data_IF_575570831523
#
_entry.id   IF_575570831523
#
_cell.length_a   1.000
_cell.length_b   1.000
_cell.length_c   1.000
_cell.angle_alpha   90.00
_cell.angle_beta   90.00
_cell.angle_gamma   90.00
#
_symmetry.space_group_name_H-M   'P 1'
#
loop_
_entity.id
_entity.type
_entity.pdbx_description
1 polymer ?
#
# COMPACT_ATOMS: atom_id res chain seq x y z
N UNK A 1 1.79 4.92 -21.93
CA UNK A 1 1.55 3.48 -20.71
C UNK A 1 0.74 4.31 -19.79
N UNK A 2 2.15 4.53 -18.79
CA UNK A 2 1.89 4.73 -17.21
C UNK A 2 0.24 5.81 -17.04
N UNK A 3 0.48 6.73 -17.52
CA UNK A 3 -0.88 7.63 -17.78
C UNK A 3 -2.42 7.29 -18.09
N UNK A 4 -1.94 6.46 -19.50
CA UNK A 4 -3.24 5.20 -19.71
C UNK A 4 -3.77 4.89 -18.65
N UNK A 5 -2.65 3.91 -17.68
CA UNK A 5 -3.88 3.18 -16.84
C UNK A 5 -4.15 4.21 -15.70
N UNK A 6 -3.36 5.19 -14.94
CA UNK A 6 -3.92 6.16 -14.78
C UNK A 6 -5.87 6.75 -15.28
N UNK A 7 -5.74 7.24 -16.19
CA UNK A 7 -6.97 7.45 -17.13
C UNK A 7 -8.23 6.10 -16.68
N UNK A 8 -7.81 4.76 -17.08
CA UNK A 8 -8.47 3.48 -16.91
C UNK A 8 -8.75 3.31 -15.61
N UNK A 9 -7.88 3.94 -14.26
CA UNK A 9 -8.10 3.32 -13.05
C UNK A 9 -9.30 4.60 -12.64
N UNK A 10 -9.08 5.76 -12.76
CA UNK A 10 -10.24 6.84 -12.66
C UNK A 10 -11.38 6.64 -13.37
N UNK A 11 -11.70 5.79 -14.60
CA UNK A 11 -12.60 5.72 -15.17
C UNK A 11 -13.63 4.30 -14.66
N UNK A 12 -13.08 3.17 -14.09
CA UNK A 12 -13.09 2.11 -13.25
C UNK A 12 -13.95 2.74 -11.95
N UNK A 13 -13.18 3.44 -11.30
CA UNK A 13 -13.79 4.48 -10.11
C UNK A 13 -15.27 5.18 -10.64
N UNK A 14 -15.31 5.52 -11.16
CA UNK A 14 -16.38 5.95 -11.78
C UNK A 14 -17.56 5.28 -12.36
N UNK A 15 -17.16 4.25 -12.75
CA UNK A 15 -17.95 3.13 -13.16
C UNK A 15 -18.57 2.39 -12.30
N UNK A 16 -17.75 1.40 -11.52
CA UNK A 16 -17.64 0.99 -10.30
C UNK A 16 -17.80 1.13 -8.76
N UNK A 17 -18.82 2.34 -8.42
CA UNK A 17 -18.36 2.95 -7.25
C UNK A 17 -18.40 1.96 -6.14
N UNK A 18 -18.59 0.90 -5.63
CA UNK A 18 -18.41 -0.22 -5.18
C UNK A 18 -16.85 -0.12 -4.51
N UNK A 19 -15.71 0.05 -5.44
CA UNK A 19 -14.41 0.74 -5.06
C UNK A 19 -13.66 1.06 -3.90
N UNK A 20 -15.19 2.72 -3.73
CA UNK A 20 -14.69 3.54 -2.78
C UNK A 20 -15.18 3.04 -1.33
N UNK A 21 -15.99 2.02 -1.02
CA UNK A 21 -16.09 1.39 0.00
C UNK A 21 -15.00 1.08 0.80
N UNK A 22 -13.47 0.65 0.22
CA UNK A 22 -12.30 0.08 0.63
C UNK A 22 -12.21 1.79 1.06
N UNK A 23 -11.84 2.73 0.42
CA UNK A 23 -11.45 3.64 0.87
C UNK A 23 -12.48 4.31 2.30
N UNK A 24 -13.69 4.39 2.09
CA UNK A 24 -14.83 4.44 3.22
C UNK A 24 -14.39 3.69 4.70
N UNK A 25 -13.90 2.64 4.49
CA UNK A 25 -13.98 1.65 5.61
C UNK A 25 -12.63 1.98 6.34
N UNK A 26 -11.80 2.10 5.67
CA UNK A 26 -10.58 2.19 6.04
C UNK A 26 -9.83 4.16 6.53
N UNK A 27 -10.67 4.72 6.04
CA UNK A 27 -10.75 5.98 6.26
C UNK A 27 -11.66 6.12 7.98
N UNK A 28 -12.91 5.56 7.81
CA UNK A 28 -13.88 5.44 9.20
C UNK A 28 -12.80 5.10 10.40
N UNK A 29 -12.12 3.70 9.89
CA UNK A 29 -10.84 3.31 11.34
C UNK A 29 -10.32 4.28 11.32
N UNK A 30 -9.49 4.57 10.11
CA UNK A 30 -8.26 5.86 10.54
C UNK A 30 -8.86 6.90 11.23
N UNK A 31 -9.76 7.55 11.37
CA UNK A 31 -10.84 8.59 12.40
C UNK A 31 -10.83 7.91 12.98
N UNK A 32 -11.63 6.91 13.59
CA UNK A 32 -11.75 5.75 14.65
C UNK A 32 -10.01 5.64 15.57
N UNK A 33 -9.16 5.34 15.06
CA UNK A 33 -8.10 5.27 15.89
C UNK A 33 -7.33 6.36 15.84
N UNK A 34 -7.53 7.58 15.52
CA UNK A 34 -7.10 9.32 15.68
C UNK A 34 -7.89 9.21 16.93
N UNK A 35 -9.32 9.51 17.07
CA UNK A 35 -9.78 10.29 18.12
C UNK A 35 -9.33 9.09 19.32
N UNK A 36 -9.65 7.30 19.36
CA UNK A 36 -8.94 6.87 20.40
C UNK A 36 -7.80 6.69 21.06
N UNK A 37 -6.87 7.15 20.40
CA UNK A 37 -5.53 7.60 20.26
C UNK A 37 -5.79 8.43 21.55
N UNK A 38 -6.14 9.84 21.11
CA UNK A 38 -6.36 10.95 21.85
C UNK A 38 -7.14 10.89 22.71
N UNK A 39 -8.41 10.00 23.38
CA UNK A 39 -9.07 10.27 24.28
C UNK A 39 -9.11 9.05 25.17
N UNK A 40 -8.22 7.85 24.52
CA UNK A 40 -8.52 6.61 25.54
C UNK A 40 -6.94 6.15 25.74
N UNK A 41 -6.01 6.54 24.96
CA UNK A 41 -4.38 6.50 25.20
C UNK A 41 -4.02 5.22 24.20
N UNK A 42 -2.55 4.92 23.85
CA UNK A 42 -2.00 4.20 22.74
C UNK A 42 -2.40 3.02 22.93
N UNK A 43 -2.34 2.09 24.29
CA UNK A 43 -3.32 1.08 24.33
C UNK A 43 -3.96 0.27 23.45
N UNK A 44 -5.02 1.48 23.72
CA UNK A 44 -6.75 1.16 22.99
C UNK A 44 -6.61 1.37 21.60
N UNK A 45 -5.54 2.37 21.08
CA UNK A 45 -5.90 2.38 19.70
C UNK A 45 -4.65 1.49 19.07
N UNK A 46 -3.53 0.86 19.50
CA UNK A 46 -2.77 -0.01 19.13
C UNK A 46 -3.87 -1.26 19.02
N UNK A 47 -5.07 -1.81 19.08
CA UNK A 47 -6.02 -2.79 19.55
C UNK A 47 -6.40 -2.23 17.97
N UNK A 48 -7.03 -1.23 17.87
CA UNK A 48 -7.54 -0.66 16.88
C UNK A 48 -6.83 -0.80 15.37
N UNK A 49 -5.38 -0.40 15.74
CA UNK A 49 -5.08 -0.42 14.36
C UNK A 49 -4.62 -1.95 13.86
N UNK A 50 -4.82 -3.05 15.19
CA UNK A 50 -4.33 -4.52 14.49
C UNK A 50 -5.25 -5.09 13.47
N UNK A 51 -7.00 -4.92 14.36
CA UNK A 51 -8.39 -5.04 14.17
C UNK A 51 -8.41 -4.29 12.61
N UNK A 52 -8.15 -2.96 12.80
CA UNK A 52 -8.46 -2.34 11.44
C UNK A 52 -7.21 -2.64 10.14
N UNK A 53 -6.35 -2.82 10.81
CA UNK A 53 -5.75 -3.54 9.08
C UNK A 53 -5.83 -4.96 8.65
N UNK A 54 -6.49 -5.63 9.52
CA UNK A 54 -7.01 -6.92 9.39
C UNK A 54 -8.48 -6.76 8.27
N UNK A 55 -9.13 -5.57 8.47
CA UNK A 55 -10.70 -5.42 7.59
C UNK A 55 -9.71 -4.42 6.70
N UNK A 56 -8.84 -3.96 6.43
CA UNK A 56 -8.24 -3.28 5.40
C UNK A 56 -7.88 -4.05 4.58
N UNK A 57 -6.99 -5.12 4.56
CA UNK A 57 -6.65 -6.23 3.89
C UNK A 57 -7.59 -7.04 3.21
N UNK A 58 -8.92 -7.03 3.98
CA UNK A 58 -10.14 -7.56 3.60
C UNK A 58 -11.00 -7.15 2.69
N UNK A 59 -10.70 -5.67 2.55
CA UNK A 59 -11.36 -4.87 1.43
C UNK A 59 -10.59 -4.35 0.52
N UNK A 60 -9.22 -4.58 0.43
CA UNK A 60 -8.30 -4.36 -0.54
C UNK A 60 -8.29 -5.61 -1.11
N UNK A 61 -8.26 -6.76 -0.88
CA UNK A 61 -8.47 -8.44 -1.72
C UNK A 61 -9.91 -8.37 -2.33
N UNK A 62 -10.85 -7.58 -1.55
CA UNK A 62 -11.97 -7.62 -2.66
C UNK A 62 -12.55 -6.55 -3.70
N UNK A 63 -11.55 -5.31 -3.24
CA UNK A 63 -11.21 -4.64 -4.40
C UNK A 63 -10.53 -4.89 -5.56
N UNK A 64 -9.94 -6.18 -5.30
CA UNK A 64 -8.90 -6.33 -6.66
C UNK A 64 -9.69 -7.47 -7.18
N UNK A 65 -10.18 -8.30 -6.24
CA UNK A 65 -11.51 -9.62 -6.95
C UNK A 65 -12.52 -8.94 -8.32
N UNK A 66 -12.80 -7.57 -7.54
CA UNK A 66 -13.88 -6.87 -8.35
C UNK A 66 -13.23 -6.44 -9.36
N UNK A 67 -11.85 -5.65 -9.70
CA UNK A 67 -11.31 -5.31 -11.06
C UNK A 67 -11.30 -6.17 -11.93
N UNK A 68 -10.54 -7.49 -10.91
CA UNK A 68 -10.48 -8.81 -11.83
C UNK A 68 -11.51 -9.36 -12.54
N UNK A 69 -12.82 -9.85 -12.06
CA UNK A 69 -13.95 -10.15 -12.56
C UNK A 69 -14.71 -8.93 -13.55
N UNK A 70 -14.40 -7.88 -13.06
CA UNK A 70 -15.14 -6.76 -13.94
C UNK A 70 -16.84 -6.46 -14.04
N UNK A 71 -16.92 -7.33 -12.75
CA UNK A 71 -18.19 -7.06 -11.76
C UNK A 71 -18.37 -6.29 -10.56
N UNK A 72 -18.94 -5.11 -10.50
CA UNK A 72 -19.04 -4.23 -9.69
C UNK A 72 -20.35 -4.26 -8.61
N UNK A 73 -20.44 -5.51 -8.33
CA UNK A 73 -21.66 -5.83 -7.28
C UNK A 73 -20.77 -5.85 -5.74
N UNK A 74 -21.64 -5.28 -4.64
CA UNK A 74 -20.86 -4.98 -3.57
C UNK A 74 -21.08 -6.79 -2.74
N UNK A 75 -21.79 -7.22 -3.31
CA UNK A 75 -21.65 -9.29 -3.03
C UNK A 75 -20.45 -9.73 -3.71
N UNK A 76 -19.74 -9.20 -4.77
CA UNK A 76 -19.10 -9.66 -5.10
C UNK A 76 -17.19 -8.82 -4.03
N UNK A 77 -17.89 -7.94 -3.91
CA UNK A 77 -15.90 -7.25 -3.34
C UNK A 77 -16.51 -8.16 -1.60
N UNK A 78 -17.73 -8.37 -1.05
CA UNK A 78 -17.24 -9.61 0.12
C UNK A 78 -16.67 -11.19 -0.51
N UNK A 79 -17.70 -11.89 -1.33
CA UNK A 79 -16.91 -12.98 -1.92
C UNK A 79 -15.48 -12.66 -1.98
N UNK A 80 -15.27 -11.84 -3.19
CA UNK A 80 -13.84 -11.92 -3.00
C UNK A 80 -12.69 -11.45 -2.12
N UNK A 81 -12.74 -10.64 -1.22
CA UNK A 81 -12.72 -10.68 0.46
C UNK A 81 -12.60 -11.97 0.54
N UNK A 82 -13.58 -12.79 1.01
CA UNK A 82 -13.51 -14.16 1.65
C UNK A 82 -12.31 -15.03 1.01
N UNK A 83 -12.59 -15.18 0.14
CA UNK A 83 -11.73 -15.93 -1.36
C UNK A 83 -10.33 -15.61 -0.87
N UNK A 84 -9.57 -13.83 -0.86
CA UNK A 84 -8.59 -13.69 -1.61
C UNK A 84 -7.67 -13.11 -0.15
N UNK A 85 -8.58 -13.21 0.95
CA UNK A 85 -8.10 -12.54 2.09
C UNK A 85 -6.55 -13.14 3.10
N UNK A 86 -6.73 -14.75 2.46
CA UNK A 86 -5.56 -15.03 3.48
C UNK A 86 -4.34 -15.14 2.16
N UNK A 87 -4.76 -15.32 0.97
CA UNK A 87 -3.22 -15.00 0.14
C UNK A 87 -3.08 -13.46 0.14
N UNK A 88 -3.32 -12.51 -0.08
CA UNK A 88 -2.67 -11.27 0.70
C UNK A 88 -2.28 -11.49 1.71
N UNK A 89 -2.91 -11.69 2.76
CA UNK A 89 -2.30 -11.03 4.29
C UNK A 89 -1.48 -12.07 5.06
N UNK A 90 -1.25 -13.30 4.27
CA UNK A 90 -0.19 -14.44 4.30
C UNK A 90 1.29 -13.63 3.96
N UNK A 91 1.54 -13.26 2.37
CA UNK A 91 2.72 -12.67 1.82
C UNK A 91 2.95 -11.43 2.79
N UNK A 92 1.62 -10.36 3.54
CA UNK A 92 2.22 -9.37 3.64
C UNK A 92 2.84 -9.68 5.35
N UNK A 93 1.99 -10.97 5.97
CA UNK A 93 2.37 -11.39 6.97
C UNK A 93 4.43 -11.90 7.17
N UNK A 94 4.37 -12.51 6.37
CA UNK A 94 5.93 -13.11 5.82
C UNK A 94 6.76 -11.22 5.42
N UNK A 95 6.38 -10.87 5.17
CA UNK A 95 6.79 -9.48 4.46
C UNK A 95 7.70 -8.86 5.92
N UNK A 96 6.28 -8.48 6.65
CA UNK A 96 6.79 -7.54 7.95
C UNK A 96 7.32 -8.61 9.02
N UNK A 97 7.35 -9.68 9.21
CA UNK A 97 8.51 -10.78 9.61
C UNK A 97 9.47 -10.56 9.28
N UNK A 98 9.80 -11.02 8.18
CA UNK A 98 11.14 -10.97 7.25
C UNK A 98 11.94 -9.71 7.89
N UNK A 99 11.34 -8.45 7.98
CA UNK A 99 11.34 -6.92 7.68
C UNK A 99 12.12 -6.67 9.11
N UNK A 100 11.09 -7.78 10.44
CA UNK A 100 11.62 -7.44 11.86
C UNK A 100 12.81 -8.35 12.05
N UNK A 101 12.60 -9.54 11.47
CA UNK A 101 14.41 -10.26 11.72
C UNK A 101 15.28 -9.09 10.96
N UNK A 102 15.27 -9.19 9.95
CA UNK A 102 16.30 -7.81 9.44
C UNK A 102 16.56 -6.99 9.90
N UNK A 103 15.77 -6.10 10.75
CA UNK A 103 15.92 -4.90 11.46
C UNK A 103 16.70 -5.59 12.96
N UNK A 104 15.62 -6.54 13.13
CA UNK A 104 16.62 -7.09 14.43
C UNK A 104 18.10 -7.83 14.10
N UNK A 105 18.38 -8.14 13.42
CA UNK A 105 19.73 -8.50 13.00
C UNK A 105 21.10 -7.48 12.74
N UNK A 106 20.35 -6.69 12.42
CA UNK A 106 21.36 -5.33 12.34
C UNK A 106 21.50 -4.62 13.38
N UNK A 107 20.27 -4.26 14.53
CA UNK A 107 20.43 -4.72 16.04
C UNK A 107 21.57 -5.06 16.98
N UNK A 108 21.23 -6.33 16.30
CA UNK A 108 22.75 -7.11 17.30
C UNK A 108 23.58 -6.62 16.76
N UNK A 109 24.05 -6.47 15.25
CA UNK A 109 25.43 -5.86 14.55
C UNK A 109 25.62 -4.80 15.32
N UNK A 110 25.12 -3.78 15.79
CA UNK A 110 25.62 -2.81 15.83
C UNK A 110 25.35 -3.05 17.93
N UNK A 111 24.90 -3.10 18.14
CA UNK A 111 25.43 -3.54 19.65
C UNK A 111 26.91 -4.64 19.92
N UNK A 112 27.14 -5.35 19.22
CA UNK A 112 28.52 -5.94 19.01
C UNK A 112 29.78 -5.02 18.24
N UNK A 113 29.18 -4.10 17.83
CA UNK A 113 30.21 -2.79 17.20
C UNK A 113 30.37 -1.90 18.25
N UNK A 114 29.54 -2.13 19.55
CA UNK A 114 29.57 -0.91 20.47
C UNK A 114 28.92 0.10 20.56
N UNK A 115 28.46 -0.04 19.16
CA UNK A 115 27.53 1.80 19.03
C UNK A 115 26.16 1.63 19.83
N UNK A 116 26.07 2.75 20.77
CA UNK A 116 24.39 3.28 21.27
C UNK A 116 23.52 2.71 20.15
N UNK A 117 22.64 1.51 20.81
CA UNK A 117 21.16 1.52 20.10
C UNK A 117 20.62 2.94 20.25
N UNK A 118 21.04 3.81 19.82
CA UNK A 118 19.56 5.11 19.61
C UNK A 118 18.92 5.11 19.05
N UNK A 119 17.04 5.32 19.40
CA UNK A 119 15.76 4.66 18.94
C UNK A 119 16.00 5.47 17.35
N UNK A 120 16.92 7.07 17.11
CA UNK A 120 17.31 7.66 16.10
C UNK A 120 17.76 6.79 14.94
N UNK A 121 18.95 6.52 15.16
CA UNK A 121 19.51 5.40 14.50
C UNK A 121 19.22 4.33 14.34
N UNK A 122 18.59 3.44 15.18
CA UNK A 122 17.55 2.50 14.62
C UNK A 122 16.44 2.79 13.73
N UNK A 123 15.89 3.95 14.05
CA UNK A 123 14.89 4.20 12.86
C UNK A 123 15.30 4.44 11.26
N UNK A 124 16.27 5.11 10.67
CA UNK A 124 16.86 5.58 9.35
C UNK A 124 17.38 4.06 9.30
N UNK A 125 18.16 2.93 9.72
CA UNK A 125 18.00 1.67 9.52
C UNK A 125 16.88 0.92 9.27
N UNK A 126 15.58 1.01 10.00
CA UNK A 126 14.32 0.83 9.69
C UNK A 126 14.03 0.98 8.11
N UNK A 127 13.99 2.45 8.46
CA UNK A 127 13.77 2.73 7.20
C UNK A 127 14.55 2.57 5.76
N UNK A 128 15.97 2.58 5.87
CA UNK A 128 16.96 1.70 5.06
C UNK A 128 16.41 0.50 4.71
N UNK A 129 15.80 -0.33 5.62
CA UNK A 129 15.63 -1.87 4.95
C UNK A 129 14.16 -2.07 4.83
N UNK A 130 13.32 -1.15 5.19
CA UNK A 130 12.08 -0.72 4.75
C UNK A 130 11.65 -0.23 3.58
N UNK A 131 12.14 0.57 2.44
CA UNK A 131 12.05 1.31 1.91
C UNK A 131 12.17 0.02 0.64
N UNK A 132 13.68 -0.15 0.39
CA UNK A 132 14.27 -1.15 -0.66
C UNK A 132 12.97 -3.06 -0.40
N UNK A 133 12.11 -3.12 0.66
CA UNK A 133 11.47 -4.34 0.72
C UNK A 133 10.31 -3.59 -0.07
N UNK A 134 9.73 -2.63 0.63
CA UNK A 134 8.34 -2.18 -0.09
C UNK A 134 8.71 -1.79 -1.70
N UNK A 135 9.59 -1.55 -2.03
CA UNK A 135 9.75 -1.55 -3.31
C UNK A 135 9.35 -2.54 -4.16
N UNK A 136 10.26 -3.79 -3.72
CA UNK A 136 10.48 -4.79 -4.43
C UNK A 136 9.33 -5.57 -4.34
N UNK A 137 8.65 -5.83 -3.37
CA UNK A 137 7.42 -6.31 -2.94
C UNK A 137 5.75 -5.74 -3.49
N UNK A 138 6.03 -4.44 -3.96
CA UNK A 138 4.73 -4.11 -4.04
C UNK A 138 3.18 -4.42 -4.41
N UNK A 139 4.05 -5.09 -5.51
CA UNK A 139 2.89 -5.75 -6.26
C UNK A 139 2.41 -7.27 -5.35
N UNK A 140 2.91 -7.29 -4.53
CA UNK A 140 2.79 -9.03 -4.11
C UNK A 140 1.35 -9.23 -4.04
N UNK A 141 -0.20 -8.13 -3.25
CA UNK A 141 -1.05 -8.46 -3.20
C UNK A 141 -1.70 -8.45 -4.81
N UNK A 142 -1.50 -7.59 -5.71
CA UNK A 142 -2.04 -7.82 -7.00
C UNK A 142 -1.64 -9.00 -7.37
N UNK A 143 -0.61 -9.52 -7.20
CA UNK A 143 -0.34 -11.09 -8.37
C UNK A 143 -1.24 -12.26 -7.31
N UNK A 144 -1.32 -11.91 -5.98
CA UNK A 144 -1.67 -13.04 -5.14
C UNK A 144 -3.32 -12.98 -5.69
N UNK A 145 -4.08 -12.03 -6.34
CA UNK A 145 -4.79 -11.78 -6.44
C UNK A 145 -5.72 -12.22 -7.97
N UNK A 146 -4.52 -11.14 -8.89
CA UNK A 146 -5.02 -11.44 -10.30
C UNK A 146 -4.37 -12.95 -10.96
N UNK A 147 -2.72 -13.08 -10.23
CA UNK A 147 -2.48 -14.70 -10.93
C UNK A 147 -2.72 -15.93 -10.25
N UNK A 148 -3.44 -15.94 -9.32
CA UNK A 148 -4.11 -16.78 -7.96
C UNK A 148 -2.68 -17.33 -7.29
N UNK A 149 -1.68 -16.56 -7.27
CA UNK A 149 -0.57 -16.71 -6.99
C UNK A 149 -0.51 -17.50 -5.21
N UNK A 150 0.42 -18.42 -4.91
CA UNK A 150 0.33 -19.00 -3.39
C UNK A 150 1.53 -17.75 -2.76
N UNK A 151 1.76 -17.68 -1.56
CA UNK A 151 2.47 -17.07 -0.63
C UNK A 151 3.81 -16.47 -1.24
N UNK A 152 4.71 -17.33 -1.45
CA UNK A 152 6.04 -16.75 -1.93
C UNK A 152 6.10 -17.12 -3.24
N UNK A 153 5.09 -17.89 -3.90
CA UNK A 153 5.24 -16.91 -5.48
C UNK A 153 4.79 -15.57 -5.92
N UNK A 154 3.90 -15.35 -4.96
CA UNK A 154 3.01 -13.83 -4.94
C UNK A 154 4.49 -13.18 -4.75
N UNK A 155 5.37 -13.34 -3.98
CA UNK A 155 6.58 -12.00 -3.47
C UNK A 155 7.36 -12.53 -4.37
N UNK A 156 7.55 -13.54 -4.90
CA UNK A 156 8.34 -13.58 -6.15
C UNK A 156 7.76 -13.40 -7.63
N UNK A 157 7.24 -13.06 -7.98
CA UNK A 157 6.18 -12.71 -8.68
C UNK A 157 6.48 -11.42 -8.38
N UNK A 158 6.39 -10.62 -7.89
CA UNK A 158 6.35 -9.11 -7.54
C UNK A 158 8.07 -8.50 -7.49
N UNK A 159 8.75 -9.23 -7.10
CA UNK A 159 10.86 -9.08 -7.23
C UNK A 159 10.71 -9.32 -8.57
N UNK A 160 10.43 -10.31 -9.37
CA UNK A 160 10.40 -10.68 -10.93
C UNK A 160 10.05 -9.27 -11.78
N UNK A 161 9.30 -8.56 -11.46
CA UNK A 161 8.18 -7.57 -12.37
C UNK A 161 9.02 -6.83 -11.79
N UNK A 162 8.93 -6.01 -10.88
CA UNK A 162 10.01 -5.06 -10.74
C UNK A 162 11.40 -4.96 -10.95
N UNK A 163 11.93 -5.96 -11.18
CA UNK A 163 13.40 -6.17 -11.51
C UNK A 163 13.31 -5.89 -12.99
N UNK A 164 12.66 -6.70 -14.01
CA UNK A 164 12.15 -7.22 -15.33
C UNK A 164 11.71 -5.68 -15.85
N UNK A 165 11.40 -4.91 -15.48
CA UNK A 165 10.39 -3.56 -16.14
C UNK A 165 10.62 -2.63 -14.71
N UNK A 166 11.47 -2.66 -14.52
CA UNK A 166 12.15 -1.39 -13.37
C UNK A 166 11.73 -0.06 -13.45
N UNK A 167 12.26 0.34 -15.48
CA UNK A 167 11.68 1.61 -15.63
C UNK A 167 10.33 1.91 -15.43
N UNK A 168 9.49 1.00 -15.74
CA UNK A 168 7.96 1.09 -15.89
C UNK A 168 7.25 1.21 -14.31
N UNK A 169 7.66 0.40 -13.98
CA UNK A 169 7.47 0.35 -12.06
C UNK A 169 8.15 1.81 -11.23
N UNK A 170 9.51 2.17 -11.53
CA UNK A 170 9.68 3.26 -11.20
C UNK A 170 8.99 4.64 -11.51
N UNK A 171 8.29 4.99 -13.16
CA UNK A 171 7.72 5.55 -13.84
C UNK A 171 6.04 5.37 -12.86
N UNK A 172 5.77 4.37 -12.58
CA UNK A 172 4.24 4.25 -11.84
C UNK A 172 4.25 4.93 -10.30
N UNK A 173 5.77 4.56 -9.71
CA UNK A 173 6.07 5.12 -8.46
C UNK A 173 6.14 6.95 -8.04
N UNK A 174 6.40 7.23 -9.27
CA UNK A 174 6.37 8.53 -9.26
C UNK A 174 5.10 9.10 -9.34
N UNK A 175 4.78 8.54 -10.16
CA UNK A 175 3.16 9.03 -10.70
C UNK A 175 2.42 9.14 -9.11
N UNK A 176 2.58 7.99 -8.58
CA UNK A 176 1.66 7.35 -7.41
C UNK A 176 2.17 8.21 -6.07
N UNK A 177 3.23 8.83 -6.31
CA UNK A 177 3.74 9.69 -5.11
C UNK A 177 3.75 11.02 -5.50
N UNK A 178 3.32 11.70 -6.47
CA UNK A 178 3.14 13.01 -7.41
C UNK A 178 1.38 13.27 -6.80
N UNK A 179 0.44 11.81 -7.03
CA UNK A 179 -0.46 11.73 -6.76
C UNK A 179 -1.09 12.57 -5.12
N UNK A 180 -0.10 11.28 -4.35
CA UNK A 180 0.16 11.26 -3.06
C UNK A 180 0.36 12.79 -2.42
N UNK A 181 1.16 13.32 -2.96
CA UNK A 181 1.41 14.68 -2.69
C UNK A 181 0.66 15.73 -2.95
N UNK A 182 0.17 15.56 -3.73
CA UNK A 182 -1.47 16.45 -4.31
C UNK A 182 -2.01 16.02 -3.36
N UNK A 183 -3.19 15.04 -3.23
CA UNK A 183 -3.84 15.14 -2.27
C UNK A 183 -3.43 15.52 -0.83
N UNK A 184 -2.34 15.11 -0.21
CA UNK A 184 -1.81 15.17 1.01
C UNK A 184 -1.55 16.56 1.74
N UNK A 185 -1.33 17.69 0.48
CA UNK A 185 -0.89 18.94 0.78
C UNK A 185 -2.33 19.41 0.22
N UNK A 186 -3.32 19.33 -0.05
CA UNK A 186 -4.37 20.00 -0.45
C UNK A 186 -5.11 19.95 0.65
N UNK A 187 -5.32 18.64 1.88
CA UNK A 187 -5.89 18.48 2.63
C UNK A 187 -4.95 18.95 3.91
N UNK A 188 -3.84 19.26 3.92
CA UNK A 188 -3.00 20.29 4.89
C UNK A 188 -3.28 21.57 4.52
N UNK A 189 -3.53 22.22 3.24
CA UNK A 189 -3.87 23.98 3.39
C UNK A 189 -5.47 23.52 4.04
N UNK A 190 -6.64 22.41 3.76
CA UNK A 190 -8.00 22.40 4.64
C UNK A 190 -8.00 22.28 5.89
N UNK A 191 -6.51 21.52 6.56
CA UNK A 191 -6.29 21.27 7.76
C UNK A 191 -5.96 22.98 8.53
N UNK A 192 -4.87 23.47 7.84
CA UNK A 192 -4.29 24.67 8.48
C UNK A 192 -5.13 25.58 8.34
N UNK A 193 -6.33 25.92 7.27
CA UNK A 193 -6.72 27.01 7.16
C UNK A 193 -8.34 26.71 8.49
N UNK A 194 -8.52 25.50 8.38
CA UNK A 194 -9.88 24.99 9.58
C UNK A 194 -9.15 25.04 10.99
N UNK A 195 -7.97 24.85 11.02
CA UNK A 195 -7.23 25.47 12.35
C UNK A 195 -6.37 26.55 12.91
N UNK A 196 -6.39 27.88 11.88
CA UNK A 196 -5.77 28.64 11.39
C UNK A 196 -5.87 29.63 13.09
N UNK A 197 -7.20 29.91 13.94
CA UNK A 197 -6.77 30.66 14.61
C UNK A 197 -6.15 29.49 16.77
N UNK A 198 -5.86 28.19 16.19
CA UNK A 198 -5.20 27.74 16.89
C UNK A 198 -3.91 27.68 16.49
N UNK A 199 -3.73 27.52 15.61
CA UNK A 199 -1.92 27.28 15.25
C UNK A 199 -1.24 29.01 14.50
N UNK A 200 -2.01 30.15 14.93
CA UNK A 200 -1.72 31.62 15.14
C UNK A 200 -0.64 31.73 16.00
N UNK A 201 -0.46 31.10 17.40
CA UNK A 201 0.80 31.45 18.47
C UNK A 201 1.43 30.80 17.94
N UNK A 202 1.88 29.57 16.83
CA UNK A 202 3.07 29.47 16.48
C UNK A 202 3.83 29.95 15.49
N UNK A 203 3.28 30.78 14.97
CA UNK A 203 4.03 31.55 14.03
C UNK A 203 4.98 32.73 14.73
N UNK A 204 4.23 32.57 16.00
CA UNK A 204 5.13 33.57 17.02
C UNK A 204 6.44 32.97 17.37
N UNK A 205 6.49 31.39 17.16
CA UNK A 205 7.73 30.71 18.02
C UNK A 205 9.11 30.72 17.38
N UNK A 206 10.35 31.58 18.14
CA UNK A 206 11.01 31.33 17.47
C UNK A 206 11.98 29.79 16.89
N UNK A 207 13.07 29.80 16.65
CA UNK A 207 13.85 28.53 16.20
C UNK A 207 13.90 27.39 17.30
N UNK A 208 14.32 27.79 18.27
CA UNK A 208 14.32 27.16 19.22
C UNK A 208 13.14 26.49 20.23
N UNK A 209 12.44 27.24 20.16
CA UNK A 209 10.58 26.80 20.39
C UNK A 209 10.27 25.98 19.70
N UNK A 210 10.50 25.88 17.90
CA UNK A 210 9.90 25.24 17.17
C UNK A 210 10.84 24.31 17.43
N UNK A 211 12.04 23.48 17.11
CA UNK A 211 13.04 22.53 17.65
C UNK A 211 12.50 21.99 18.94
N UNK A 212 11.94 22.39 19.61
CA UNK A 212 11.68 21.95 20.94
C UNK A 212 10.03 21.18 20.98
N UNK A 213 9.08 21.64 19.72
CA UNK A 213 7.82 21.54 19.79
C UNK A 213 7.78 19.99 19.62
N UNK A 214 6.80 19.27 20.47
CA UNK A 214 6.74 18.04 20.48
C UNK A 214 5.27 17.79 19.71
N UNK A 215 4.90 16.76 19.31
CA UNK A 215 3.83 16.25 19.08
C UNK A 215 2.44 16.12 19.68
N UNK A 216 3.24 15.98 21.40
CA UNK A 216 1.97 16.01 22.62
C UNK A 216 1.54 17.67 22.49
N UNK A 217 2.20 18.50 22.17
CA UNK A 217 1.74 19.66 22.46
C UNK A 217 1.14 20.78 21.33
N UNK A 218 0.94 19.92 20.44
CA UNK A 218 0.31 20.21 18.80
C UNK A 218 -0.90 20.08 19.20
N UNK A 219 -1.13 18.34 19.97
CA UNK A 219 -2.61 18.09 20.27
C UNK A 219 -3.37 18.71 21.42
N UNK A 220 -2.43 19.25 22.78
CA UNK A 220 -2.73 19.89 23.72
C UNK A 220 -3.30 21.35 22.99
N UNK A 221 -2.42 21.73 21.95
CA UNK A 221 -2.16 23.61 21.38
C UNK A 221 -4.35 23.32 20.58
N UNK A 222 -4.33 22.36 19.67
CA UNK A 222 -5.63 22.20 19.01
C UNK A 222 -6.87 21.78 19.93
N UNK A 223 -6.64 21.25 20.67
CA UNK A 223 -7.45 20.41 21.69
C UNK A 223 -8.36 19.61 21.20
N UNK A 224 -9.62 19.40 21.40
CA UNK A 224 -10.94 18.23 21.48
C UNK A 224 -11.22 18.59 20.11
N UNK A 225 -11.20 19.86 19.63
CA UNK A 225 -11.86 20.43 18.76
C UNK A 225 -11.05 20.23 17.35
N UNK A 226 -10.05 20.36 17.37
CA UNK A 226 -8.72 20.23 16.31
C UNK A 226 -8.43 18.65 16.06
N UNK A 227 -8.60 18.20 17.51
CA UNK A 227 -8.27 16.42 17.27
C UNK A 227 -9.65 16.04 16.18
N UNK A 228 -11.31 16.49 16.53
CA UNK A 228 -11.99 16.04 15.76
C UNK A 228 -12.29 16.29 13.98
N UNK A 229 -11.64 17.47 13.90
CA UNK A 229 -11.22 18.07 12.33
C UNK A 229 -10.29 17.69 11.89
N UNK A 230 -9.06 16.94 12.41
CA UNK A 230 -7.97 16.09 12.16
C UNK A 230 -8.64 14.47 11.93
N UNK A 231 -9.41 13.99 12.66
CA UNK A 231 -9.99 12.95 12.02
C UNK A 231 -11.19 12.87 10.91
N UNK A 232 -11.58 14.24 10.96
CA UNK A 232 -12.40 13.97 9.26
C UNK A 232 -11.32 14.68 8.24
N UNK A 233 -10.13 14.90 8.48
CA UNK A 233 -9.39 15.25 7.23
C UNK A 233 -8.66 13.90 6.95
N UNK A 234 -8.52 13.12 8.29
CA UNK A 234 -8.04 11.76 7.73
C UNK A 234 -8.51 10.90 7.16
N UNK A 235 -10.50 11.17 7.65
CA UNK A 235 -11.15 10.40 6.67
C UNK A 235 -11.03 10.35 5.55
N UNK A 236 -11.13 11.87 5.08
CA UNK A 236 -11.39 12.22 3.33
C UNK A 236 -9.84 12.17 2.76
N UNK A 237 -8.97 11.81 3.48
CA UNK A 237 -7.37 11.92 3.09
C UNK A 237 -7.35 10.60 2.60
N UNK A 238 -7.87 9.59 3.23
CA UNK A 238 -7.94 7.93 2.68
C UNK A 238 -9.21 7.37 2.34
N UNK A 239 -10.13 8.20 2.12
CA UNK A 239 -11.30 7.83 1.53
C UNK A 239 -11.26 7.80 -0.20
N UNK A 240 -10.41 9.01 -0.42
CA UNK A 240 -9.73 9.32 -1.70
C UNK A 240 -8.37 8.83 -1.86
N UNK A 241 -7.75 9.09 -1.51
CA UNK A 241 -6.17 8.16 -1.62
C UNK A 241 -6.06 7.06 -2.17
N UNK A 242 -6.62 6.10 -1.46
CA UNK A 242 -7.08 4.48 -1.39
C UNK A 242 -6.77 3.77 -2.28
N UNK A 243 -8.42 4.49 -2.76
CA UNK A 243 -9.35 3.68 -4.10
C UNK A 243 -8.29 3.99 -5.18
N UNK A 244 -8.00 5.54 -5.03
CA UNK A 244 -7.10 5.87 -6.08
C UNK A 244 -5.87 5.07 -6.71
N UNK A 245 -4.73 4.55 -5.71
CA UNK A 245 -3.46 4.45 -5.56
C UNK A 245 -4.29 2.86 -5.60
N UNK A 246 -5.25 2.20 -4.99
CA UNK A 246 -5.12 0.68 -5.09
C UNK A 246 -5.80 0.25 -6.22
N UNK A 247 -6.45 0.86 -7.06
CA UNK A 247 -6.99 0.70 -8.39
C UNK A 247 -5.92 0.65 -9.78
N UNK A 248 -5.29 2.16 -9.52
CA UNK A 248 -4.15 2.54 -10.45
C UNK A 248 -2.84 1.68 -10.11
N UNK A 249 -3.03 0.59 -8.91
CA UNK A 249 -1.99 -0.13 -8.84
C UNK A 249 -2.31 -1.80 -9.83
N UNK A 250 -3.70 -2.18 -9.34
CA UNK A 250 -4.15 -3.37 -10.45
C UNK A 250 -4.01 -2.59 -12.01
N UNK A 251 -4.73 -1.54 -12.46
CA UNK A 251 -4.57 -1.50 -13.95
C UNK A 251 -3.37 -1.24 -14.27
N UNK A 252 -2.45 -1.01 -13.31
CA UNK A 252 -0.96 -0.78 -14.10
C UNK A 252 -0.38 -2.59 -13.76
N UNK A 253 -0.23 -3.01 -12.96
CA UNK A 253 -0.34 -4.78 -13.01
C UNK A 253 -0.49 -5.41 -14.05
N UNK A 254 -1.96 -5.50 -14.94
CA UNK A 254 -2.51 -5.82 -15.49
C UNK A 254 -2.48 -5.77 -17.02
N UNK A 255 -2.08 -4.23 -17.18
CA UNK A 255 -1.03 -3.46 -18.40
C UNK A 255 0.40 -4.13 -18.25
N UNK A 256 0.83 -4.59 -17.58
CA UNK A 256 2.00 -4.78 -17.73
C UNK A 256 2.26 -6.91 -17.51
N UNK A 257 1.47 -7.60 -17.07
CA UNK A 257 1.14 -8.66 -17.52
C UNK A 257 0.88 -8.79 -19.03
N UNK A 258 -0.26 -8.40 -19.49
CA UNK A 258 -0.10 -8.19 -20.73
C UNK A 258 1.01 -7.78 -21.77
N UNK A 259 1.49 -6.75 -21.43
CA UNK A 259 2.73 -6.96 -22.45
C UNK A 259 3.79 -7.48 -22.15
N UNK A 260 3.78 -8.31 -21.17
CA UNK A 260 5.26 -9.36 -21.06
C UNK A 260 4.95 -11.06 -22.36
N UNK A 261 3.21 -11.28 -22.05
CA UNK A 261 2.72 -12.22 -22.84
C UNK A 261 3.22 -11.84 -24.12
N UNK A 262 2.78 -10.51 -25.17
CA UNK A 262 3.26 -9.96 -26.22
C UNK A 262 4.32 -9.99 -26.73
N UNK A 263 5.50 -9.64 -25.54
CA UNK A 263 7.04 -10.30 -26.16
C UNK A 263 7.78 -11.38 -25.80
N UNK A 264 6.46 -12.11 -25.13
CA UNK A 264 6.78 -13.93 -25.36
C UNK A 264 6.85 -14.37 -26.22
N UNK A 265 5.36 -14.13 -27.10
CA UNK A 265 4.77 -14.91 -28.33
C UNK A 265 5.80 -14.49 -29.47
N UNK A 266 6.74 -13.69 -29.69
CA UNK A 266 7.64 -13.33 -30.61
C UNK A 266 8.62 -14.23 -31.22
N UNK A 267 9.45 -15.69 -30.30
CA UNK A 267 10.11 -16.06 -30.52
C UNK A 267 9.78 -17.61 -30.43
N UNK A 268 8.48 -18.39 -30.20
CA UNK A 268 8.49 -19.86 -30.37
C UNK A 268 7.03 -19.85 -31.14
N UNK A 269 6.75 -19.29 -31.83
CA UNK A 269 5.94 -20.23 -32.85
C UNK A 269 6.29 -20.70 -34.42
N UNK A 270 7.46 -21.52 -34.31
CA UNK A 270 7.61 -22.57 -34.77
C UNK A 270 6.95 -23.31 -34.60
N UNK A 271 5.86 -24.20 -34.80
CA UNK A 271 5.10 -25.50 -34.99
C UNK A 271 6.40 -26.49 -34.38
N UNK A 272 5.72 -26.70 -33.03
CA UNK A 272 6.97 -27.92 -32.33
C UNK A 272 6.96 -29.21 -33.46
N UNK A 273 7.08 -29.74 -34.40
CA UNK A 273 6.85 -30.32 -35.18
C UNK A 273 7.44 -31.89 -34.52
N UNK A 274 7.23 -32.72 -33.78
CA UNK A 274 7.59 -33.97 -33.20
C UNK A 274 6.81 -34.81 -32.96
N UNK A 275 7.12 -36.33 -33.39
CA UNK A 275 6.72 -37.29 -33.36
C UNK A 275 7.07 -38.49 -32.20
N UNK A 276 5.80 -38.94 -32.15
CA UNK A 276 5.58 -40.32 -31.05
C UNK A 276 6.16 -41.99 -31.14
N UNK A 277 7.67 -41.82 -31.05
CA UNK A 277 7.69 -43.08 -31.36
C UNK A 277 7.10 -44.31 -30.81
N UNK A 278 6.94 -45.53 -31.06
CA UNK A 278 6.46 -46.94 -30.95
C UNK A 278 6.35 -47.21 -29.58
N UNK A 279 7.30 -46.78 -28.82
CA UNK A 279 7.41 -46.63 -27.58
C UNK A 279 6.69 -45.81 -26.43
N UNK A 280 5.91 -44.93 -26.97
CA UNK A 280 5.36 -43.35 -26.71
C UNK A 280 6.03 -42.09 -26.38
N UNK A 281 7.47 -42.17 -26.61
CA UNK A 281 8.68 -40.90 -26.04
C UNK A 281 8.25 -40.04 -27.36
N UNK A 282 8.09 -38.71 -27.07
CA UNK A 282 8.13 -37.70 -27.95
C UNK A 282 9.53 -37.48 -28.11
N UNK A 283 9.80 -36.78 -29.36
CA UNK A 283 10.98 -36.15 -29.83
C UNK A 283 10.50 -35.36 -30.63
N UNK A 284 11.49 -34.07 -30.59
CA UNK A 284 11.31 -32.83 -31.07
C UNK A 284 12.56 -32.78 -32.22
N UNK A 285 12.26 -32.12 -32.80
CA UNK A 285 12.59 -31.91 -34.20
C UNK A 285 13.20 -30.82 -34.91
#
# INVERSE_FOLDING_TARGET
>A
MVLTELKEALGLLRRIPVLWVQGLVTGLLAAMIWLAYNEQGSFFATRLVLIGSLITVFFLAGSYAVIKNGNGGIRELFNGGIQYFFRVLLPMLVLVFCTLILVALVMITLSFGGMPADPEVLGIFAICIFIPVAFLTLFFDTAAVFEDRKIFDSIRRSIELVTIQSAQVFKFYIISAAISFAIIFALMIVWEAALYDKLEPLTRFNETQIAAFTPDQLVGMIGAEGTVITAICLFFGILVLLPIISTYKACFFRSINQGSVSQGSGTSDLPVTGEYDSKGRWYKY
#
